data_IF_523676148426
#
_entry.id   IF_523676148426
#
_cell.length_a   1.000
_cell.length_b   1.000
_cell.length_c   1.000
_cell.angle_alpha   90.00
_cell.angle_beta   90.00
_cell.angle_gamma   90.00
#
_symmetry.space_group_name_H-M   'P 1'
#
loop_
_entity.id
_entity.type
_entity.pdbx_description
1 polymer ?
#
# COMPACT_ATOMS: atom_id res chain seq x y z
N UNK A 1 -18.51 25.44 23.72
CA UNK A 1 -19.08 24.83 22.39
C UNK A 1 -18.00 23.44 22.74
N UNK A 2 -18.62 22.17 23.13
CA UNK A 2 -18.30 21.08 23.38
C UNK A 2 -18.20 20.09 21.83
N UNK A 3 -17.35 19.70 21.77
CA UNK A 3 -17.12 18.84 20.43
C UNK A 3 -17.57 17.74 20.69
N UNK A 4 -19.02 17.12 20.19
CA UNK A 4 -19.43 15.88 20.41
C UNK A 4 -18.93 14.87 19.79
N UNK A 5 -18.63 13.94 21.00
CA UNK A 5 -18.20 12.43 20.49
C UNK A 5 -18.76 11.66 19.54
N UNK A 6 -18.18 11.85 18.47
CA UNK A 6 -18.65 11.50 17.19
C UNK A 6 -18.45 11.94 16.03
N UNK A 7 -18.80 12.75 16.08
CA UNK A 7 -18.73 13.31 14.20
C UNK A 7 -17.02 13.35 13.63
N UNK A 8 -17.31 12.64 12.61
CA UNK A 8 -15.74 12.69 11.60
C UNK A 8 -15.98 14.15 10.89
N UNK A 9 -15.29 14.76 11.41
CA UNK A 9 -14.90 16.27 10.92
C UNK A 9 -14.19 15.97 9.53
N UNK A 10 -15.04 16.43 8.01
CA UNK A 10 -14.95 16.35 7.15
C UNK A 10 -12.85 16.48 6.22
N UNK A 11 -12.92 17.36 6.99
CA UNK A 11 -11.30 18.15 6.49
C UNK A 11 -10.25 17.13 7.21
N UNK A 12 -10.44 16.91 8.63
CA UNK A 12 -9.48 15.53 8.80
C UNK A 12 -9.39 14.63 8.21
N UNK A 13 -10.68 13.97 7.68
CA UNK A 13 -10.48 12.55 6.92
C UNK A 13 -9.74 13.06 5.49
N UNK A 14 -10.21 14.30 4.78
CA UNK A 14 -10.04 14.25 3.73
C UNK A 14 -8.24 14.73 3.48
N UNK A 15 -7.70 15.02 4.89
CA UNK A 15 -6.29 15.34 5.03
C UNK A 15 -5.63 14.15 5.16
N UNK A 16 -5.87 13.27 6.16
CA UNK A 16 -5.30 12.03 6.30
C UNK A 16 -5.57 11.07 5.19
N UNK A 17 -6.65 11.17 4.55
CA UNK A 17 -6.31 10.14 3.12
C UNK A 17 -5.60 10.72 2.01
N UNK A 18 -5.41 11.67 2.09
CA UNK A 18 -4.99 12.92 1.26
C UNK A 18 -3.12 12.20 1.32
N UNK A 19 -2.60 12.67 2.55
CA UNK A 19 -1.58 11.75 3.12
C UNK A 19 -1.29 11.09 3.12
N UNK A 20 -2.52 9.71 3.07
CA UNK A 20 -2.12 8.33 2.88
C UNK A 20 -1.68 7.59 1.68
N UNK A 21 -2.82 8.38 0.63
CA UNK A 21 -2.87 8.56 -0.98
C UNK A 21 -1.49 8.82 -1.55
N UNK A 22 -0.73 9.72 -0.87
CA UNK A 22 0.34 10.26 -1.23
C UNK A 22 1.95 9.19 -1.01
N UNK A 23 1.44 8.32 0.05
CA UNK A 23 2.58 7.41 0.52
C UNK A 23 2.49 6.02 0.02
N UNK A 24 1.12 6.03 -0.40
CA UNK A 24 0.77 4.60 -1.14
C UNK A 24 1.36 4.81 -2.20
N UNK A 25 1.34 6.17 -3.24
CA UNK A 25 1.56 6.24 -4.40
C UNK A 25 2.33 6.30 -4.61
N UNK A 26 3.64 6.84 -3.54
CA UNK A 26 5.29 6.70 -3.84
C UNK A 26 6.02 5.02 -3.37
N UNK A 27 4.77 4.60 -2.45
CA UNK A 27 5.39 2.84 -2.69
C UNK A 27 5.33 2.26 -3.27
N UNK A 28 3.99 2.39 -4.26
CA UNK A 28 3.80 1.78 -5.69
C UNK A 28 4.39 1.90 -6.73
N UNK A 29 4.78 3.00 -6.79
CA UNK A 29 6.21 3.84 -7.26
C UNK A 29 7.34 2.93 -7.64
N UNK A 30 7.58 3.09 -6.21
CA UNK A 30 9.16 2.44 -5.77
C UNK A 30 9.02 1.16 -5.90
N UNK A 31 8.04 0.06 -5.75
CA UNK A 31 7.91 -0.73 -6.12
C UNK A 31 7.87 -1.64 -7.79
N UNK A 32 7.17 -0.63 -8.40
CA UNK A 32 7.20 -0.71 -10.01
C UNK A 32 8.90 -0.37 -10.62
N UNK A 33 9.41 0.66 -9.92
CA UNK A 33 10.84 0.92 -10.14
C UNK A 33 11.89 -0.66 -10.13
N UNK A 34 11.99 -1.00 -8.60
CA UNK A 34 12.62 -2.03 -8.05
C UNK A 34 12.03 -3.33 -9.60
N UNK A 35 10.92 -3.63 -9.24
CA UNK A 35 10.44 -4.72 -10.39
C UNK A 35 11.00 -4.49 -11.78
N UNK A 36 10.93 -3.41 -12.09
CA UNK A 36 11.51 -2.81 -13.49
C UNK A 36 12.70 -3.02 -13.60
N UNK A 37 13.39 -2.41 -12.53
CA UNK A 37 15.31 -2.71 -13.23
C UNK A 37 15.18 -4.04 -12.96
N UNK A 38 14.92 -5.10 -11.74
CA UNK A 38 14.94 -6.71 -11.95
C UNK A 38 14.70 -7.23 -12.87
N UNK A 39 13.52 -6.84 -13.93
CA UNK A 39 13.03 -7.63 -15.00
C UNK A 39 14.39 -7.00 -16.51
N UNK A 40 14.56 -5.73 -16.25
CA UNK A 40 15.60 -5.23 -17.17
C UNK A 40 17.08 -6.38 -17.15
N UNK A 41 17.32 -6.40 -16.02
CA UNK A 41 18.53 -7.20 -15.70
C UNK A 41 18.63 -8.73 -15.83
N UNK A 42 17.40 -9.04 -16.39
CA UNK A 42 17.07 -10.34 -16.52
C UNK A 42 17.15 -10.42 -18.26
N UNK A 43 16.76 -9.17 -19.00
CA UNK A 43 16.24 -8.99 -19.97
C UNK A 43 14.91 -9.79 -20.31
N UNK A 44 14.30 -9.51 -19.36
CA UNK A 44 12.68 -9.86 -19.69
C UNK A 44 11.54 -8.75 -19.50
N UNK A 45 12.51 -7.36 -19.47
CA UNK A 45 11.29 -5.85 -19.22
C UNK A 45 9.99 -6.09 -20.57
N UNK A 46 10.40 -6.78 -21.63
CA UNK A 46 9.15 -6.91 -22.83
C UNK A 46 8.08 -7.43 -22.22
N UNK A 47 8.20 -8.53 -21.55
CA UNK A 47 7.30 -9.20 -20.93
C UNK A 47 6.15 -9.03 -20.42
N UNK A 48 6.24 -7.61 -19.81
CA UNK A 48 5.94 -6.97 -18.61
C UNK A 48 5.01 -6.20 -18.54
N UNK A 49 4.00 -5.83 -18.75
CA UNK A 49 3.11 -4.51 -19.10
C UNK A 49 3.16 -3.67 -17.72
N UNK A 50 2.83 -2.77 -17.76
CA UNK A 50 2.45 -1.82 -16.35
C UNK A 50 1.62 -2.41 -15.83
N UNK A 51 1.55 -3.45 -14.96
CA UNK A 51 0.82 -4.12 -14.46
C UNK A 51 -0.03 -3.47 -12.83
N UNK A 52 -0.93 -4.06 -12.23
CA UNK A 52 -1.70 -4.02 -11.00
C UNK A 52 -0.37 -4.46 -9.85
N UNK A 53 -0.61 -3.62 -8.81
CA UNK A 53 0.08 -4.05 -7.80
C UNK A 53 0.20 -5.30 -6.99
N UNK A 54 -0.75 -5.92 -7.14
CA UNK A 54 -1.02 -7.61 -6.22
C UNK A 54 0.31 -8.39 -7.22
N UNK A 55 0.43 -7.97 -8.76
CA UNK A 55 1.24 -9.10 -9.64
C UNK A 55 2.48 -8.65 -9.26
N UNK A 56 2.81 -7.11 -9.12
CA UNK A 56 4.40 -6.53 -9.19
C UNK A 56 4.83 -7.45 -7.79
N UNK A 57 3.91 -7.01 -6.71
CA UNK A 57 4.17 -7.96 -5.66
C UNK A 57 4.82 -9.52 -5.76
N UNK A 58 3.47 -10.04 -6.66
CA UNK A 58 3.86 -11.67 -6.51
C UNK A 58 5.26 -11.58 -7.22
N UNK A 59 5.36 -10.89 -8.53
CA UNK A 59 6.82 -10.97 -9.59
C UNK A 59 8.11 -10.81 -7.92
N UNK A 60 7.76 -9.68 -7.46
CA UNK A 60 9.32 -9.53 -6.28
C UNK A 60 9.45 -10.44 -5.78
N UNK A 61 8.22 -11.11 -4.91
CA UNK A 61 7.87 -12.35 -4.16
C UNK A 61 9.22 -13.57 -5.05
N UNK A 62 8.56 -13.54 -6.07
CA UNK A 62 9.00 -14.87 -6.73
C UNK A 62 10.59 -14.44 -7.08
N UNK A 63 11.18 -13.39 -7.76
CA UNK A 63 12.44 -12.76 -7.88
C UNK A 63 13.20 -13.59 -6.43
N UNK A 64 12.90 -12.69 -5.47
CA UNK A 64 13.60 -13.01 -4.14
C UNK A 64 13.82 -14.28 -3.56
N UNK A 65 12.40 -15.16 -3.64
CA UNK A 65 12.93 -16.81 -3.50
C UNK A 65 14.02 -17.18 -4.50
N UNK A 66 13.94 -16.89 -5.76
CA UNK A 66 14.74 -17.32 -6.94
C UNK A 66 16.35 -16.76 -6.54
N UNK A 67 16.72 -15.19 -6.29
CA UNK A 67 17.60 -14.72 -5.90
C UNK A 67 17.63 -14.10 -4.48
N UNK A 68 18.22 -14.67 -3.45
CA UNK A 68 17.95 -14.11 -1.80
C UNK A 68 18.76 -12.70 -1.98
N UNK A 69 17.68 -11.78 -1.96
CA UNK A 69 18.30 -10.39 -1.71
C UNK A 69 18.82 -10.28 -0.49
N UNK A 70 19.49 -9.27 0.31
CA UNK A 70 20.32 -8.88 1.51
C UNK A 70 19.22 -8.52 2.56
N UNK A 71 17.91 -7.79 1.83
CA UNK A 71 16.90 -7.57 2.48
C UNK A 71 15.49 -8.36 1.86
N UNK A 72 14.71 -8.87 2.74
CA UNK A 72 13.45 -8.89 1.65
C UNK A 72 12.06 -8.46 2.39
N UNK A 73 11.15 -7.31 2.00
CA UNK A 73 10.33 -6.64 2.49
C UNK A 73 9.53 -7.63 2.95
N UNK A 74 8.57 -7.47 4.16
CA UNK A 74 7.63 -8.04 4.52
C UNK A 74 5.80 -8.03 3.72
N UNK A 75 6.24 -8.83 2.84
CA UNK A 75 5.19 -9.00 1.85
C UNK A 75 3.90 -9.28 2.08
N UNK A 76 3.68 -9.52 3.33
CA UNK A 76 2.08 -9.69 3.94
C UNK A 76 1.99 -8.05 4.49
N UNK A 77 2.52 -7.48 4.83
CA UNK A 77 2.47 -5.69 4.91
C UNK A 77 1.46 -5.17 3.81
N UNK A 78 2.56 -5.64 2.53
CA UNK A 78 2.49 -4.82 1.23
C UNK A 78 0.90 -4.87 0.75
N UNK A 79 0.68 -6.64 0.98
CA UNK A 79 -0.63 -7.34 0.94
C UNK A 79 -1.49 -6.20 1.52
N UNK A 80 -1.25 -5.91 3.23
CA UNK A 80 -2.31 -5.37 3.87
C UNK A 80 -2.50 -3.97 3.44
N UNK A 81 -1.42 -3.68 3.09
CA UNK A 81 -1.58 -1.87 2.33
C UNK A 81 -2.35 -1.83 0.77
N UNK A 82 -2.36 -3.28 0.22
CA UNK A 82 -2.77 -3.19 -0.81
C UNK A 82 -4.09 -2.89 -0.72
N UNK A 83 -4.86 -4.40 0.34
CA UNK A 83 -6.12 -4.49 0.49
C UNK A 83 -6.64 -3.33 1.16
N UNK A 84 -6.45 -2.45 1.60
CA UNK A 84 -6.26 -1.24 3.04
C UNK A 84 -6.28 -0.38 1.70
N UNK A 85 -5.43 0.18 0.93
CA UNK A 85 -5.83 1.43 -0.08
C UNK A 85 -7.38 0.68 -1.39
N UNK A 86 -7.45 -0.42 -1.50
CA UNK A 86 -8.97 -1.12 -1.71
C UNK A 86 -10.03 -0.74 -1.12
N UNK A 87 -9.95 -1.07 0.07
CA UNK A 87 -10.87 -0.48 1.55
C UNK A 87 -11.47 0.94 1.39
N UNK A 88 -9.92 1.86 1.21
CA UNK A 88 -10.42 2.93 1.27
C UNK A 88 -10.79 4.30 -0.07
N UNK A 89 -10.49 3.61 -0.79
CA UNK A 89 -10.78 3.82 -2.04
C UNK A 89 -12.31 3.38 -2.94
N UNK A 90 -12.81 2.33 -1.64
CA UNK A 90 -14.71 2.40 -2.22
C UNK A 90 -15.05 2.73 -0.68
N UNK A 91 -14.52 3.73 -0.11
CA UNK A 91 -15.14 4.33 0.69
C UNK A 91 -16.45 5.31 0.40
N UNK A 92 -17.12 4.93 1.20
CA UNK A 92 -19.04 6.00 0.63
C UNK A 92 -18.92 6.73 2.43
N UNK A 93 -19.12 7.71 1.41
CA UNK A 93 -20.24 9.14 2.93
C UNK A 93 -21.08 8.83 2.94
N UNK A 94 -22.44 8.08 4.14
CA UNK A 94 -23.44 7.98 4.39
C UNK A 94 -23.90 9.11 5.58
N UNK A 95 -24.58 9.94 5.36
CA UNK A 95 -25.29 10.46 6.59
C UNK A 95 -25.86 10.59 6.45
N UNK A 96 -26.52 9.96 8.28
CA UNK A 96 -27.08 9.72 9.21
C UNK A 96 -28.75 10.43 9.35
N UNK A 97 -29.95 10.08 8.46
CA UNK A 97 -30.87 11.72 8.45
C UNK A 97 -31.59 11.41 9.63
N UNK A 98 -31.56 11.14 10.64
CA UNK A 98 -31.79 11.40 11.65
C UNK A 98 -31.21 11.91 13.06
N UNK A 99 -30.06 11.84 12.94
CA UNK A 99 -29.20 12.64 13.88
C UNK A 99 -28.45 13.58 12.99
N UNK A 100 -27.66 13.85 11.27
CA UNK A 100 -27.17 14.24 10.79
C UNK A 100 -25.70 13.93 10.59
N UNK A 101 -25.23 12.65 11.57
CA UNK A 101 -23.93 12.44 11.54
C UNK A 101 -23.80 12.18 10.49
N UNK A 102 -22.22 12.13 10.28
CA UNK A 102 -21.36 11.79 8.85
C UNK A 102 -20.91 10.50 8.73
N UNK A 103 -20.94 9.48 8.56
CA UNK A 103 -20.12 7.97 8.34
C UNK A 103 -19.03 8.14 7.59
N UNK A 104 -18.54 7.31 7.86
CA UNK A 104 -17.81 6.74 6.11
C UNK A 104 -17.66 5.09 6.22
N UNK A 105 -18.00 4.74 5.26
CA UNK A 105 -18.60 3.36 5.47
C UNK A 105 -17.69 2.43 3.99
N UNK A 106 -17.29 1.31 4.41
CA UNK A 106 -17.31 0.52 2.92
C UNK A 106 -18.62 0.59 1.91
N UNK A 107 -17.78 0.50 0.48
CA UNK A 107 -18.84 0.56 -0.22
C UNK A 107 -20.10 -0.88 -0.48
N UNK A 108 -19.76 -1.75 0.34
CA UNK A 108 -20.26 -3.04 0.31
C UNK A 108 -21.08 -3.60 1.66
N UNK A 109 -20.49 -2.37 2.63
CA UNK A 109 -21.59 -2.17 3.94
C UNK A 109 -21.98 -0.93 3.88
N UNK A 110 -22.66 -0.58 2.59
CA UNK A 110 -23.91 0.19 2.82
C UNK A 110 -25.42 0.16 3.35
N UNK A 111 -25.43 -1.37 3.74
CA UNK A 111 -26.31 -1.52 4.58
C UNK A 111 -26.82 -1.02 5.79
N UNK A 112 -28.24 -0.42 5.65
CA UNK A 112 -28.22 0.49 6.92
C UNK A 112 -27.85 -0.28 8.27
N UNK A 113 -26.96 0.24 9.23
CA UNK A 113 -26.87 -0.66 10.77
C UNK A 113 -25.57 -1.35 10.41
N UNK A 114 -24.76 -1.57 9.39
CA UNK A 114 -23.86 -2.92 9.42
C UNK A 114 -22.66 -1.79 8.84
N UNK A 115 -22.39 -0.99 8.14
CA UNK A 115 -21.22 -0.41 7.53
C UNK A 115 -20.12 -0.26 8.90
N UNK A 116 -19.13 -0.97 8.74
CA UNK A 116 -17.76 -0.44 9.25
C UNK A 116 -17.09 0.39 9.24
N UNK A 117 -17.09 1.95 10.18
CA UNK A 117 -16.76 3.17 9.86
C UNK A 117 -15.12 3.17 9.91
N UNK A 118 -14.97 4.25 9.08
CA UNK A 118 -13.28 4.59 8.12
C UNK A 118 -13.31 5.79 9.27
N UNK A 119 -12.70 5.55 9.99
CA UNK A 119 -12.24 6.95 11.21
C UNK A 119 -10.86 7.43 10.35
N UNK A 120 -10.64 8.98 10.81
CA UNK A 120 -9.46 9.70 10.90
C UNK A 120 -8.11 8.11 11.42
N UNK A 121 -8.38 8.33 12.43
CA UNK A 121 -7.08 7.68 13.33
C UNK A 121 -6.98 6.11 12.44
N UNK A 122 -7.68 5.64 12.03
CA UNK A 122 -7.38 4.27 10.94
C UNK A 122 -6.74 4.75 9.90
N UNK A 123 -7.01 6.44 9.48
CA UNK A 123 -6.27 6.45 8.16
C UNK A 123 -4.55 6.84 8.94
N UNK A 124 -4.75 7.40 9.39
CA UNK A 124 -3.29 7.46 10.20
C UNK A 124 -2.50 6.39 10.74
N UNK A 125 -3.33 5.45 10.97
CA UNK A 125 -2.52 3.39 11.01
C UNK A 125 -2.37 3.31 9.74
N UNK A 126 -3.08 3.22 8.72
CA UNK A 126 -2.76 3.14 7.32
C UNK A 126 -1.42 3.98 6.90
N UNK A 127 -1.83 5.38 7.39
CA UNK A 127 -0.35 5.75 6.74
C UNK A 127 1.03 5.28 7.64
N UNK A 128 0.88 5.20 8.26
CA UNK A 128 2.12 4.90 9.10
C UNK A 128 2.40 3.21 8.76
N UNK A 129 0.94 2.32 8.28
CA UNK A 129 1.52 1.32 7.52
C UNK A 129 2.38 1.78 6.48
N UNK A 130 1.62 2.74 5.47
CA UNK A 130 2.39 2.96 4.18
C UNK A 130 3.61 3.29 4.36
N UNK A 131 4.12 4.06 5.59
CA UNK A 131 5.47 4.63 5.31
C UNK A 131 6.73 3.39 5.92
N UNK A 132 5.64 2.47 6.45
CA UNK A 132 6.84 1.40 6.75
C UNK A 132 6.86 0.74 6.03
N UNK A 133 6.12 0.19 5.06
CA UNK A 133 6.22 -0.53 3.56
C UNK A 133 7.06 0.17 2.52
N UNK A 134 6.72 1.69 2.89
CA UNK A 134 8.29 2.36 2.02
C UNK A 134 9.60 2.05 2.54
N UNK A 135 9.81 2.29 3.19
CA UNK A 135 10.92 2.45 4.24
C UNK A 135 11.84 0.68 4.25
N UNK A 136 10.69 0.00 3.86
CA UNK A 136 11.08 -1.38 4.01
C UNK A 136 11.06 -1.93 2.07
N UNK A 137 10.59 -1.42 1.58
CA UNK A 137 11.16 -1.31 0.01
C UNK A 137 12.21 -0.40 -0.23
N UNK A 138 12.72 1.15 0.60
CA UNK A 138 13.44 1.49 0.12
C UNK A 138 14.65 1.10 0.87
N UNK A 139 14.59 -0.04 1.56
CA UNK A 139 15.75 -0.92 2.59
C UNK A 139 16.51 -1.89 1.68
N UNK A 140 15.38 -2.52 0.02
CA UNK A 140 15.52 -3.01 -0.98
C UNK A 140 17.05 -2.42 -1.93
N UNK A 141 16.85 -1.26 -1.69
CA UNK A 141 17.07 0.14 -2.69
C UNK A 141 18.97 0.24 -2.50
N UNK A 142 19.20 -0.28 -1.40
CA UNK A 142 20.78 0.06 -1.39
C UNK A 142 21.20 -1.07 -2.60
N UNK A 143 21.10 -1.97 -3.05
CA UNK A 143 21.55 -3.18 -3.55
C UNK A 143 20.67 -4.18 -4.04
N UNK A 144 19.75 -4.17 -4.58
CA UNK A 144 19.18 -4.73 -5.74
C UNK A 144 20.50 -4.34 -7.35
N UNK A 145 21.49 -4.18 -6.98
CA UNK A 145 22.42 -3.23 -7.30
C UNK A 145 23.84 -3.63 -6.50
N UNK A 146 24.49 -4.62 -6.37
CA UNK A 146 25.86 -4.90 -6.08
C UNK A 146 26.43 -5.94 -7.51
N UNK A 147 27.01 -4.81 -8.48
CA UNK A 147 26.57 -5.35 -9.98
C UNK A 147 27.89 -6.05 -10.75
N UNK A 148 28.75 -6.60 -9.68
CA UNK A 148 29.96 -7.09 -10.30
C UNK A 148 30.31 -8.33 -9.30
N UNK A 149 30.37 -9.79 -10.00
CA UNK A 149 30.61 -11.45 -9.48
C UNK A 149 30.09 -11.81 -9.34
N UNK A 150 29.75 -13.18 -10.31
CA UNK A 150 28.59 -14.49 -10.42
C UNK A 150 29.56 -15.05 -9.23
N UNK A 151 28.48 -15.61 -8.54
CA UNK A 151 29.27 -16.19 -7.34
C UNK A 151 30.41 -17.63 -8.11
N UNK A 152 31.39 -17.86 -7.32
CA UNK A 152 32.20 -18.31 -7.50
C UNK A 152 31.78 -20.17 -7.56
N UNK A 153 31.79 -20.45 -8.49
CA UNK A 153 30.80 -22.18 -8.47
C UNK A 153 32.75 -22.54 -7.78
N UNK A 154 32.31 -23.23 -6.64
CA UNK A 154 33.56 -23.84 -6.00
C UNK A 154 33.29 -24.93 -6.34
N UNK A 155 34.04 -25.69 -7.07
CA UNK A 155 33.68 -26.91 -8.11
C UNK A 155 34.65 -27.87 -6.88
#
# INVERSE_FOLDING_TARGET
MGATVGEINRNDYTTELGEFLLVFNATENLLNDIVSHLLERLHKKDRYPEDMFDRRLWILELICEAFKPMHAPDFEKLRELNRTRNELAHGHMRTNPNTGEVDIVKAKDCSWGKGRKITPDRIRIASSLAKACYKDLDAMTPYIWFAHTPPKVVW
#
